data_IF_661359964334
#
_entry.id   IF_661359964334
#
_cell.length_a   1.000
_cell.length_b   1.000
_cell.length_c   1.000
_cell.angle_alpha   90.00
_cell.angle_beta   90.00
_cell.angle_gamma   90.00
#
_symmetry.space_group_name_H-M   'P 1'
#
loop_
_entity.id
_entity.type
_entity.pdbx_description
1 polymer ?
#
# COMPACT_ATOMS: atom_id res chain seq x y z
N UNK A 1 -0.81 -21.30 -3.46
CA UNK A 1 -1.85 -19.88 -3.89
C UNK A 1 -3.19 -19.96 -4.48
N UNK A 2 -3.80 -20.25 -5.17
CA UNK A 2 -5.29 -20.03 -5.64
C UNK A 2 -6.41 -19.91 -3.92
N UNK A 3 -6.15 -21.42 -3.40
CA UNK A 3 -6.66 -21.42 -1.80
C UNK A 3 -6.32 -20.51 -1.01
N UNK A 4 -5.15 -20.01 -0.74
CA UNK A 4 -4.49 -19.05 -0.20
C UNK A 4 -5.39 -18.07 -0.36
N UNK A 5 -5.85 -17.31 -1.44
CA UNK A 5 -6.66 -16.56 -1.27
C UNK A 5 -8.15 -16.45 -1.61
N UNK A 6 -8.35 -17.91 -1.93
CA UNK A 6 -10.06 -18.26 -1.63
C UNK A 6 -10.06 -17.73 -0.29
N UNK A 7 -9.50 -18.39 0.40
CA UNK A 7 -9.55 -18.46 1.99
C UNK A 7 -9.24 -16.88 2.70
N UNK A 8 -8.73 -15.79 1.89
CA UNK A 8 -8.83 -14.97 2.41
C UNK A 8 -9.66 -14.35 2.00
N UNK A 9 -10.26 -14.50 1.19
CA UNK A 9 -11.71 -13.76 0.64
C UNK A 9 -12.61 -14.02 1.11
N UNK A 10 -13.25 -15.53 1.56
CA UNK A 10 -13.91 -16.52 1.68
C UNK A 10 -14.17 -15.63 3.62
N UNK A 11 -13.01 -15.35 4.18
CA UNK A 11 -12.69 -15.26 5.60
C UNK A 11 -13.18 -13.89 5.65
N UNK A 12 -13.01 -12.80 4.86
CA UNK A 12 -13.06 -11.34 4.40
C UNK A 12 -14.37 -11.48 4.58
N UNK A 13 -15.53 -12.54 3.67
CA UNK A 13 -16.50 -12.14 3.21
C UNK A 13 -17.37 -12.76 4.65
N UNK A 14 -16.87 -13.54 5.34
CA UNK A 14 -17.75 -14.42 6.76
C UNK A 14 -17.54 -13.52 8.05
N UNK A 15 -17.01 -12.79 7.89
CA UNK A 15 -16.78 -11.67 8.95
C UNK A 15 -17.91 -10.65 9.26
N UNK A 16 -18.26 -9.93 9.70
CA UNK A 16 -19.88 -8.97 10.35
C UNK A 16 -19.50 -9.02 12.05
N UNK A 17 -19.48 -7.23 12.20
CA UNK A 17 -19.55 -6.65 13.40
C UNK A 17 -21.24 -5.91 13.00
N UNK A 18 -22.17 -6.44 13.83
CA UNK A 18 -23.45 -5.59 13.82
C UNK A 18 -23.21 -4.54 15.17
N UNK A 19 -23.41 -2.94 14.55
CA UNK A 19 -23.65 -2.13 15.57
C UNK A 19 -25.10 -2.15 15.94
N UNK A 20 -26.00 -2.08 17.26
CA UNK A 20 -27.18 -1.55 17.48
C UNK A 20 -27.05 0.05 17.99
N UNK A 21 -25.84 0.26 18.80
CA UNK A 21 -25.83 1.89 19.17
C UNK A 21 -24.75 2.87 18.15
N UNK A 22 -26.06 4.14 17.55
CA UNK A 22 -25.70 4.69 16.95
C UNK A 22 -24.08 5.73 17.14
N UNK A 23 -24.23 5.89 18.41
CA UNK A 23 -23.03 6.01 18.98
C UNK A 23 -21.51 5.44 18.75
N UNK A 24 -22.01 4.24 18.29
CA UNK A 24 -20.67 3.38 18.16
C UNK A 24 -20.03 4.17 16.92
N UNK A 25 -20.84 4.51 16.08
CA UNK A 25 -20.30 4.67 14.89
C UNK A 25 -20.07 6.17 14.57
N UNK A 26 -19.84 6.84 15.58
CA UNK A 26 -19.48 8.37 15.74
C UNK A 26 -18.65 9.02 15.08
N UNK A 27 -18.24 9.95 14.34
CA UNK A 27 -17.15 10.43 14.11
C UNK A 27 -16.93 9.74 11.96
N UNK A 28 -17.94 8.69 12.12
CA UNK A 28 -17.59 8.14 10.50
C UNK A 28 -18.51 9.41 9.66
N UNK A 29 -17.94 8.87 8.62
CA UNK A 29 -18.79 9.82 7.37
C UNK A 29 -19.82 8.94 7.02
N UNK A 30 -20.66 9.92 6.27
CA UNK A 30 -22.16 9.03 6.29
C UNK A 30 -22.28 8.36 5.13
N UNK A 31 -21.18 8.36 4.15
CA UNK A 31 -21.59 7.68 2.91
C UNK A 31 -20.72 6.23 3.38
N UNK A 32 -20.62 6.00 4.30
CA UNK A 32 -19.61 5.05 5.20
C UNK A 32 -20.93 3.95 5.88
N UNK A 33 -20.86 5.12 6.32
CA UNK A 33 -22.94 4.80 7.46
C UNK A 33 -23.69 3.92 6.43
N UNK A 34 -23.74 4.96 5.26
CA UNK A 34 -24.62 4.23 4.44
C UNK A 34 -24.16 2.84 3.84
N UNK A 35 -22.74 2.62 3.32
CA UNK A 35 -22.28 1.22 2.78
C UNK A 35 -22.41 0.13 4.01
N UNK A 36 -22.74 0.54 5.66
CA UNK A 36 -23.10 -0.60 6.64
C UNK A 36 -24.59 -0.79 6.71
N UNK A 37 -25.54 -0.26 6.34
CA UNK A 37 -26.66 -0.14 6.13
C UNK A 37 -27.13 -1.01 5.29
N UNK A 38 -26.34 -1.26 5.01
CA UNK A 38 -26.84 -2.73 3.57
C UNK A 38 -26.74 -4.15 4.72
N UNK A 39 -28.27 -4.44 5.08
CA UNK A 39 -28.96 -5.03 6.39
C UNK A 39 -28.61 -6.98 5.74
N UNK A 40 -27.89 -7.45 6.90
CA UNK A 40 -28.33 -9.12 6.68
C UNK A 40 -29.88 -9.44 6.30
N UNK A 41 -30.05 -10.79 5.92
CA UNK A 41 -31.71 -11.27 5.92
C UNK A 41 -32.08 -11.45 7.57
N UNK A 42 -33.50 -10.98 7.78
CA UNK A 42 -34.18 -10.98 8.49
C UNK A 42 -34.33 -9.83 9.72
N UNK A 43 -33.38 -8.47 9.13
CA UNK A 43 -33.64 -7.19 9.87
C UNK A 43 -34.29 -5.45 8.91
N UNK A 44 -35.15 -6.32 7.59
CA UNK A 44 -36.30 -5.70 7.09
C UNK A 44 -36.54 -4.48 7.26
N UNK A 45 -36.31 -3.64 8.67
CA UNK A 45 -36.65 -2.13 9.37
C UNK A 45 -35.15 -1.79 9.23
N UNK A 46 -33.74 -2.01 9.36
CA UNK A 46 -32.46 -0.83 9.26
C UNK A 46 -32.45 0.00 7.91
N UNK A 47 -31.86 0.99 8.29
CA UNK A 47 -31.50 1.95 7.12
C UNK A 47 -30.01 2.98 7.58
N UNK A 48 -29.89 3.70 6.76
CA UNK A 48 -28.68 4.52 7.06
C UNK A 48 -28.56 5.34 8.49
N UNK A 49 -30.18 5.70 9.07
CA UNK A 49 -30.60 6.06 10.33
C UNK A 49 -31.13 5.54 11.60
N UNK A 50 -31.29 3.99 11.29
CA UNK A 50 -32.15 2.91 12.08
C UNK A 50 -31.19 1.70 12.13
N UNK A 51 -30.52 1.40 12.99
CA UNK A 51 -30.14 0.00 12.94
C UNK A 51 -30.38 -1.43 13.21
N UNK A 52 -29.76 -2.34 12.99
CA UNK A 52 -28.56 -2.52 13.27
C UNK A 52 -27.88 -1.90 11.66
N UNK A 53 -26.50 -2.05 11.90
CA UNK A 53 -25.46 -1.80 10.61
C UNK A 53 -24.70 -2.82 10.83
N UNK A 54 -24.10 -3.26 9.94
CA UNK A 54 -22.93 -4.70 9.23
C UNK A 54 -21.65 -3.71 9.11
N UNK A 55 -20.78 -4.00 9.96
CA UNK A 55 -19.55 -3.84 9.70
C UNK A 55 -18.63 -4.81 8.76
N UNK A 56 -18.03 -4.72 7.99
CA UNK A 56 -17.54 -5.66 7.32
C UNK A 56 -16.04 -5.81 7.38
N UNK A 57 -14.91 -6.67 6.75
CA UNK A 57 -13.99 -5.96 6.60
C UNK A 57 -13.10 -5.89 5.12
N UNK A 58 -14.60 -5.09 4.27
CA UNK A 58 -14.15 -4.41 3.31
C UNK A 58 -13.02 -3.04 2.97
N UNK A 59 -11.70 -3.50 2.46
CA UNK A 59 -10.86 -2.03 2.63
C UNK A 59 -11.47 -0.70 2.77
N UNK A 60 -12.57 -0.40 2.02
CA UNK A 60 -12.66 0.99 2.37
C UNK A 60 -13.48 1.42 4.06
N UNK A 61 -14.62 0.73 4.37
CA UNK A 61 -15.14 0.50 5.57
C UNK A 61 -13.86 -0.02 6.70
N UNK A 62 -12.78 -0.46 6.74
CA UNK A 62 -11.91 -1.05 7.36
C UNK A 62 -11.11 0.33 7.84
N UNK A 63 -10.76 0.85 6.56
CA UNK A 63 -10.04 2.41 6.62
C UNK A 63 -10.75 3.74 6.84
N UNK A 64 -11.84 3.74 6.70
CA UNK A 64 -13.08 4.52 7.22
C UNK A 64 -13.06 4.27 8.66
N UNK A 65 -13.49 3.31 9.28
CA UNK A 65 -13.05 2.89 11.18
C UNK A 65 -12.05 3.39 11.22
N UNK A 66 -10.92 2.43 10.99
CA UNK A 66 -9.26 3.31 12.04
C UNK A 66 -9.36 4.85 11.82
N UNK A 67 -9.31 5.57 10.83
CA UNK A 67 -9.15 6.66 10.59
C UNK A 67 -10.19 7.90 11.12
N UNK A 68 -11.60 7.25 11.11
CA UNK A 68 -12.11 8.01 11.80
C UNK A 68 -13.37 7.91 12.44
N UNK A 69 -13.82 6.58 13.22
CA UNK A 69 -14.87 5.85 14.12
C UNK A 69 -14.52 6.98 15.61
N UNK A 70 -14.51 7.60 16.25
CA UNK A 70 -14.09 8.27 17.42
C UNK A 70 -14.49 6.64 18.61
N UNK A 71 -15.26 5.73 18.14
CA UNK A 71 -15.08 4.59 18.97
C UNK A 71 -14.23 4.11 19.21
N UNK A 72 -13.37 3.74 20.40
CA UNK A 72 -11.90 2.65 20.42
C UNK A 72 -12.78 1.54 20.29
N UNK A 73 -13.55 1.07 20.93
CA UNK A 73 -14.29 -0.49 20.46
C UNK A 73 -14.33 -0.61 19.27
N UNK A 74 -15.11 -0.54 18.58
CA UNK A 74 -15.21 -0.39 17.20
C UNK A 74 -13.80 -0.27 16.16
N UNK A 75 -12.99 0.54 16.47
CA UNK A 75 -11.44 0.40 15.79
C UNK A 75 -10.61 -0.75 16.50
N UNK A 76 -10.56 -1.51 17.72
CA UNK A 76 -10.27 -2.78 17.97
C UNK A 76 -10.76 -3.76 17.46
N UNK A 77 -12.28 -3.58 17.47
CA UNK A 77 -12.82 -5.15 17.22
C UNK A 77 -12.40 -5.08 15.18
N UNK A 78 -12.68 -4.30 15.00
CA UNK A 78 -12.41 -4.15 13.14
C UNK A 78 -10.81 -4.56 12.94
N UNK A 79 -10.06 -4.10 13.66
CA UNK A 79 -8.28 -4.30 13.79
C UNK A 79 -7.84 -5.92 14.40
N UNK A 80 -8.30 -6.26 15.14
CA UNK A 80 -8.34 -7.53 15.62
C UNK A 80 -8.53 -8.70 14.61
N UNK A 81 -10.09 -8.38 13.99
CA UNK A 81 -10.70 -9.29 12.75
C UNK A 81 -9.87 -9.19 11.75
N UNK A 82 -8.92 -8.04 11.63
CA UNK A 82 -8.34 -7.68 9.81
C UNK A 82 -6.72 -8.47 10.10
N UNK A 83 -6.37 -8.31 11.37
CA UNK A 83 -5.20 -9.08 11.59
C UNK A 83 -5.18 -10.65 11.80
N UNK A 84 -6.26 -11.76 11.68
CA UNK A 84 -7.05 -12.83 11.65
C UNK A 84 -7.68 -13.33 10.82
N UNK A 85 -7.36 -12.78 9.75
CA UNK A 85 -8.10 -13.15 8.41
C UNK A 85 -7.36 -14.10 8.12
N UNK A 86 -7.90 -15.23 7.75
CA UNK A 86 -7.65 -16.62 6.88
C UNK A 86 -6.56 -16.91 8.54
N UNK A 87 -6.64 -16.99 9.48
CA UNK A 87 -6.28 -17.49 10.76
C UNK A 87 -6.51 -18.43 11.34
N UNK A 88 -7.75 -18.94 11.05
CA UNK A 88 -8.59 -19.85 11.88
C UNK A 88 -9.20 -20.90 10.77
N UNK A 89 -9.77 -21.97 11.21
CA UNK A 89 -11.01 -23.06 10.61
C UNK A 89 -12.45 -22.38 10.55
N UNK A 90 -13.04 -22.47 9.32
CA UNK A 90 -12.05 -23.25 8.21
C UNK A 90 -11.50 -22.71 7.06
N UNK A 91 -10.83 -21.74 7.29
CA UNK A 91 -10.15 -20.97 6.20
C UNK A 91 -8.66 -20.46 6.76
N UNK A 92 -8.16 -21.90 7.48
CA UNK A 92 -6.62 -21.22 7.86
C UNK A 92 -5.35 -21.35 7.11
N UNK A 93 -4.93 -20.61 6.63
CA UNK A 93 -3.94 -20.40 5.56
C UNK A 93 -2.47 -21.21 6.23
N UNK A 94 -2.23 -20.80 7.65
CA UNK A 94 -1.07 -21.06 8.15
C UNK A 94 -0.64 -22.15 7.80
N UNK A 95 -1.10 -23.61 7.66
CA UNK A 95 -0.47 -24.88 7.01
C UNK A 95 -0.35 -24.72 5.94
N UNK A 96 -1.04 -24.01 4.89
CA UNK A 96 -1.15 -23.94 3.39
C UNK A 96 0.65 -22.87 3.00
N UNK A 97 0.73 -22.08 3.97
CA UNK A 97 1.81 -20.89 3.84
C UNK A 97 3.06 -22.09 4.28
N UNK A 98 3.09 -22.66 5.15
CA UNK A 98 4.31 -23.68 5.07
C UNK A 98 4.52 -24.89 4.24
N UNK A 99 3.73 -24.67 3.56
CA UNK A 99 3.76 -26.19 2.34
C UNK A 99 4.63 -25.10 0.81
N UNK A 100 3.84 -24.09 1.10
CA UNK A 100 4.07 -23.26 0.32
C UNK A 100 5.83 -22.70 0.54
N UNK A 101 6.06 -22.62 1.16
CA UNK A 101 7.70 -22.32 1.89
C UNK A 101 8.02 -23.63 1.45
N UNK A 102 8.22 -24.86 2.31
CA UNK A 102 9.01 -25.84 1.85
C UNK A 102 9.03 -26.17 0.05
N UNK A 103 7.54 -26.33 -0.95
CA UNK A 103 8.07 -26.53 -2.27
C UNK A 103 8.49 -25.53 -2.72
N UNK A 104 8.61 -24.04 -2.11
CA UNK A 104 9.85 -23.19 -2.92
C UNK A 104 11.21 -23.44 -3.10
N UNK A 105 11.51 -24.13 -1.76
CA UNK A 105 12.87 -24.63 -1.20
C UNK A 105 13.25 -25.87 -2.13
N UNK A 106 12.50 -26.53 -2.24
CA UNK A 106 12.86 -27.67 -3.01
C UNK A 106 12.36 -27.64 -4.55
N UNK A 107 11.93 -26.61 -4.68
CA UNK A 107 12.18 -25.97 -6.50
C UNK A 107 13.40 -25.17 -6.45
N UNK A 108 13.76 -24.40 -5.53
CA UNK A 108 15.21 -23.80 -5.93
C UNK A 108 16.58 -24.92 -5.86
N UNK A 109 16.68 -25.58 -4.60
CA UNK A 109 17.86 -27.13 -4.92
C UNK A 109 17.34 -27.66 -6.20
N UNK A 110 16.24 -28.27 -6.46
CA UNK A 110 16.23 -28.72 -7.80
C UNK A 110 16.78 -28.05 -9.01
N UNK A 111 17.00 -26.75 -8.68
CA UNK A 111 17.37 -25.94 -10.54
C UNK A 111 18.75 -25.75 -9.51
N UNK A 112 19.51 -25.85 -8.41
CA UNK A 112 20.93 -25.76 -8.37
C UNK A 112 21.36 -24.70 -7.45
N UNK A 113 19.87 -23.85 -7.22
CA UNK A 113 20.17 -22.47 -6.15
C UNK A 113 20.16 -23.03 -4.52
N UNK A 114 21.20 -22.43 -3.95
CA UNK A 114 20.94 -22.35 -2.30
C UNK A 114 19.70 -22.08 -1.58
N UNK A 115 19.02 -20.82 -2.25
CA UNK A 115 17.57 -20.48 -1.57
C UNK A 115 16.53 -20.56 -2.69
N UNK A 116 15.54 -20.24 -1.97
CA UNK A 116 14.36 -19.37 -2.80
C UNK A 116 14.70 -18.13 -3.15
N UNK A 117 15.15 -17.17 -2.23
CA UNK A 117 15.17 -16.09 -2.71
C UNK A 117 16.59 -15.80 -3.69
N UNK A 118 17.55 -16.99 -3.24
CA UNK A 118 18.49 -16.76 -4.71
C UNK A 118 18.15 -16.68 -6.08
N UNK A 119 17.48 -17.89 -6.23
CA UNK A 119 16.79 -18.70 -7.30
C UNK A 119 15.63 -17.13 -7.98
N UNK A 120 15.32 -16.54 -6.97
CA UNK A 120 14.29 -15.05 -7.41
C UNK A 120 14.93 -14.00 -7.51
N UNK A 121 16.31 -14.07 -7.60
CA UNK A 121 17.35 -12.81 -7.97
C UNK A 121 17.88 -12.99 -9.48
N UNK A 122 18.18 -14.21 -9.93
CA UNK A 122 18.75 -14.27 -11.35
C UNK A 122 18.29 -13.42 -12.10
N UNK A 123 17.47 -12.62 -12.68
CA UNK A 123 16.80 -12.09 -13.41
C UNK A 123 16.65 -10.80 -13.01
N UNK A 124 16.74 -10.55 -11.88
CA UNK A 124 16.33 -8.81 -11.34
C UNK A 124 17.44 -7.86 -10.94
N UNK A 125 16.84 -6.82 -10.63
CA UNK A 125 18.24 -5.29 -10.36
C UNK A 125 19.10 -5.87 -9.31
N UNK A 126 18.84 -6.31 -8.36
CA UNK A 126 19.36 -6.40 -7.21
C UNK A 126 20.43 -7.61 -7.43
N UNK A 127 21.74 -7.74 -6.75
CA UNK A 127 22.94 -8.48 -7.45
C UNK A 127 23.09 -9.48 -6.46
N UNK A 128 22.25 -9.53 -5.30
CA UNK A 128 22.42 -10.68 -4.34
C UNK A 128 21.36 -10.23 -3.20
N UNK A 129 21.18 -11.31 -2.15
CA UNK A 129 20.27 -11.53 -0.89
C UNK A 129 20.67 -10.40 0.07
N UNK A 130 22.19 -11.00 -0.18
CA UNK A 130 23.03 -10.06 0.75
C UNK A 130 22.64 -7.81 0.44
N UNK A 131 22.63 -7.75 -0.85
CA UNK A 131 22.71 -6.93 -1.24
C UNK A 131 20.89 -5.67 -0.73
N UNK A 132 20.42 -6.82 -1.03
CA UNK A 132 18.97 -6.32 -0.65
C UNK A 132 18.56 -6.30 0.48
N UNK A 133 19.21 -7.43 1.65
CA UNK A 133 19.06 -7.25 3.07
C UNK A 133 19.92 -5.91 3.21
N UNK A 134 20.99 -5.19 2.81
CA UNK A 134 21.99 -4.34 3.55
C UNK A 134 21.11 -2.96 3.02
N UNK A 135 20.04 -2.80 1.81
CA UNK A 135 19.25 -1.77 1.96
C UNK A 135 18.03 -1.69 2.62
N UNK A 136 17.57 -3.21 2.79
CA UNK A 136 16.58 -3.09 4.11
C UNK A 136 17.06 -2.25 5.40
N UNK A 137 18.19 -2.94 5.82
CA UNK A 137 19.07 -2.55 7.17
C UNK A 137 19.20 -1.05 6.78
N UNK A 138 19.83 -0.44 5.76
CA UNK A 138 20.30 0.53 5.86
C UNK A 138 19.17 1.75 5.80
N UNK A 139 18.16 1.37 4.90
CA UNK A 139 17.18 1.83 5.43
C UNK A 139 16.36 2.03 6.58
N UNK A 140 15.95 1.17 7.48
CA UNK A 140 15.84 0.87 8.65
C UNK A 140 16.57 1.50 9.34
N UNK A 141 17.85 1.74 9.54
CA UNK A 141 18.93 2.34 9.85
C UNK A 141 18.24 4.13 10.13
N UNK A 142 17.96 4.21 8.89
CA UNK A 142 17.67 5.69 8.97
C UNK A 142 16.11 6.12 8.92
N UNK A 143 14.97 5.50 8.76
CA UNK A 143 13.61 5.62 9.05
C UNK A 143 13.50 5.73 10.36
N UNK A 144 14.36 4.46 11.47
CA UNK A 144 13.49 4.32 12.50
C UNK A 144 13.69 5.18 13.66
N UNK A 145 14.71 6.19 13.78
CA UNK A 145 14.76 7.49 14.63
C UNK A 145 13.48 8.20 14.49
N UNK A 146 13.54 8.50 12.96
CA UNK A 146 11.87 9.17 12.47
C UNK A 146 11.41 8.65 12.57
N UNK A 147 10.80 7.22 12.88
CA UNK A 147 9.56 6.49 13.80
C UNK A 147 9.56 6.93 14.70
N UNK A 148 10.13 7.07 15.84
CA UNK A 148 10.66 7.47 17.06
C UNK A 148 10.16 8.69 17.63
N UNK A 149 10.74 9.81 16.56
CA UNK A 149 10.05 11.23 16.53
C UNK A 149 8.82 10.94 16.79
N UNK A 150 8.09 10.51 14.91
CA UNK A 150 6.90 10.71 15.05
C UNK A 150 6.00 9.96 15.38
N UNK A 151 5.98 9.09 16.33
CA UNK A 151 5.46 8.34 17.25
C UNK A 151 5.17 9.44 18.54
N UNK A 152 6.56 9.99 18.55
CA UNK A 152 6.47 11.15 20.05
C UNK A 152 5.64 12.68 19.86
N UNK A 153 5.42 12.79 18.80
CA UNK A 153 5.06 14.09 17.96
C UNK A 153 3.68 13.76 17.93
N UNK A 154 3.04 12.61 17.32
CA UNK A 154 1.63 11.87 17.30
C UNK A 154 1.26 11.75 18.69
N UNK A 155 1.81 11.14 19.74
CA UNK A 155 1.44 11.28 21.11
C UNK A 155 1.16 12.81 22.11
N UNK A 156 2.35 13.22 21.96
CA UNK A 156 2.25 14.94 22.39
C UNK A 156 1.31 15.65 22.05
N UNK A 157 0.58 15.19 20.52
CA UNK A 157 -0.28 15.80 19.61
C UNK A 157 -1.39 15.76 20.46
N UNK A 158 -1.68 13.78 20.78
CA UNK A 158 -3.31 13.08 21.52
C UNK A 158 -3.39 13.71 22.77
N UNK A 159 -2.22 13.79 23.57
CA UNK A 159 -1.85 14.57 25.21
C UNK A 159 -2.52 15.95 24.99
N UNK A 160 -1.80 17.09 23.84
CA UNK A 160 -2.40 18.21 23.74
C UNK A 160 -3.97 18.31 23.92
N UNK A 161 -4.85 17.52 23.28
CA UNK A 161 -6.12 17.60 23.18
C UNK A 161 -6.85 16.74 24.14
N UNK A 162 -5.89 16.50 25.17
CA UNK A 162 -6.36 16.22 26.35
C UNK A 162 -6.40 14.45 26.58
N UNK A 163 -5.88 13.67 25.38
CA UNK A 163 -6.03 12.82 25.07
C UNK A 163 -4.90 11.66 26.30
N UNK A 164 -5.33 11.15 27.15
CA UNK A 164 -4.41 10.52 27.92
C UNK A 164 -3.40 9.38 27.03
N UNK A 165 -2.03 9.01 27.41
CA UNK A 165 -1.33 8.04 26.88
C UNK A 165 -1.87 6.86 27.37
N UNK A 166 -1.77 5.81 26.74
CA UNK A 166 -2.55 4.15 26.44
C UNK A 166 -2.51 3.85 28.30
N UNK A 167 -3.62 4.50 28.87
CA UNK A 167 -4.12 3.53 30.11
C UNK A 167 -5.57 3.58 29.92
N UNK A 168 -6.29 2.34 29.76
CA UNK A 168 -7.30 1.62 29.08
C UNK A 168 -8.85 3.21 29.93
N UNK A 169 -9.62 3.34 28.72
CA UNK A 169 -11.01 3.97 28.64
C UNK A 169 -10.93 5.50 28.41
N UNK A 170 -11.91 5.83 27.12
CA UNK A 170 -13.08 6.87 27.26
C UNK A 170 -12.66 8.05 26.55
N UNK A 171 -13.76 8.37 26.58
CA UNK A 171 -13.98 9.74 24.81
C UNK A 171 -14.45 11.18 25.37
N UNK A 172 -13.86 11.99 24.59
CA UNK A 172 -14.74 13.87 24.51
C UNK A 172 -15.70 14.35 23.15
N UNK A 173 -14.91 14.67 22.22
CA UNK A 173 -15.20 15.91 21.74
C UNK A 173 -15.45 15.58 19.75
N UNK A 174 -16.40 16.77 19.02
CA UNK A 174 -17.13 16.14 18.11
C UNK A 174 -16.19 17.10 16.82
N UNK A 175 -15.33 17.67 16.31
CA UNK A 175 -15.29 18.84 15.20
C UNK A 175 -14.59 18.43 14.05
N UNK A 176 -14.64 17.62 13.33
CA UNK A 176 -14.30 17.20 12.22
C UNK A 176 -15.08 16.99 10.93
N UNK A 177 -15.41 17.27 9.99
CA UNK A 177 -16.28 17.11 9.14
C UNK A 177 -16.16 16.90 7.44
N UNK A 178 -17.16 16.02 6.88
CA UNK A 178 -17.19 15.68 5.58
C UNK A 178 -18.30 17.09 4.94
N UNK A 179 -18.47 16.70 3.46
CA UNK A 179 -19.02 18.18 2.54
C UNK A 179 -20.14 17.39 2.10
N UNK A 180 -21.24 18.40 2.02
CA UNK A 180 -22.63 18.28 1.14
C UNK A 180 -22.82 20.02 1.09
N UNK A 181 -22.96 20.47 -0.27
CA UNK A 181 -22.87 21.77 -0.96
C UNK A 181 -24.98 22.26 -0.75
N UNK A 182 -25.16 23.47 -0.12
CA UNK A 182 -27.12 24.09 -0.37
C UNK A 182 -26.65 25.42 -1.26
N UNK A 183 -27.40 25.64 -1.23
CA UNK A 183 -27.50 27.22 -2.01
C UNK A 183 -28.44 28.28 -0.79
N UNK A 184 -27.80 29.45 -0.81
CA UNK A 184 -28.39 29.86 0.74
C UNK A 184 -28.63 31.59 0.28
N UNK A 185 -29.49 31.19 -0.45
CA UNK A 185 -30.23 31.97 -1.30
C UNK A 185 -31.68 32.18 -1.87
N UNK A 186 -32.26 30.98 -2.10
CA UNK A 186 -33.65 30.92 -2.51
C UNK A 186 -34.16 29.51 -1.52
N UNK A 187 -35.57 29.72 -0.80
CA UNK A 187 -35.52 28.09 -0.18
C UNK A 187 -37.34 27.82 -1.49
N UNK A 188 -36.94 26.66 -2.15
CA UNK A 188 -38.09 26.13 -2.90
C UNK A 188 -37.69 24.91 -3.37
N UNK A 189 -36.09 24.67 -3.77
CA UNK A 189 -35.60 23.77 -4.74
C UNK A 189 -35.07 22.49 -4.53
N UNK A 190 -35.24 21.52 -5.03
CA UNK A 190 -34.36 20.45 -4.12
C UNK A 190 -32.78 20.18 -4.77
N UNK A 191 -32.18 18.93 -4.12
CA UNK A 191 -31.00 19.05 -3.80
C UNK A 191 -30.02 18.37 -5.56
N UNK A 192 -29.02 18.89 -5.47
CA UNK A 192 -28.59 19.17 -6.98
C UNK A 192 -27.36 18.42 -7.56
N UNK A 193 -26.36 18.03 -6.42
CA UNK A 193 -25.43 17.12 -6.64
C UNK A 193 -24.86 16.48 -5.35
N UNK A 194 -24.44 15.36 -5.86
CA UNK A 194 -23.25 14.44 -4.99
C UNK A 194 -21.94 13.85 -5.89
N UNK A 195 -21.06 13.63 -5.58
CA UNK A 195 -19.82 13.07 -6.53
C UNK A 195 -19.64 11.72 -5.49
N UNK A 196 -19.30 10.55 -6.82
CA UNK A 196 -18.69 9.31 -6.03
C UNK A 196 -17.19 9.33 -6.72
N UNK A 197 -16.51 7.80 -6.10
CA UNK A 197 -15.46 7.63 -6.54
C UNK A 197 -15.65 6.39 -6.53
N UNK A 198 -15.28 5.68 -7.44
CA UNK A 198 -14.86 4.11 -8.05
C UNK A 198 -13.32 3.70 -7.39
N UNK A 199 -14.08 2.90 -6.13
CA UNK A 199 -12.98 2.80 -5.58
C UNK A 199 -13.02 1.32 -4.83
N UNK A 200 -14.43 0.92 -5.63
CA UNK A 200 -14.93 -0.61 -4.35
C UNK A 200 -14.89 -2.11 -4.78
N UNK A 201 -14.62 -2.77 -3.92
CA UNK A 201 -14.62 -3.94 -4.33
C UNK A 201 -16.12 -4.24 -4.92
N UNK A 202 -16.23 -5.56 -5.44
CA UNK A 202 -17.48 -6.30 -6.14
C UNK A 202 -17.27 -8.28 -5.97
N UNK A 203 -17.17 -8.30 -4.63
CA UNK A 203 -17.20 -9.30 -3.78
C UNK A 203 -16.77 -10.23 -5.02
N UNK A 204 -17.16 -11.67 -5.01
CA UNK A 204 -16.95 -12.36 -6.31
C UNK A 204 -16.63 -12.33 -7.63
N UNK A 205 -16.47 -11.10 -8.17
CA UNK A 205 -16.26 -10.54 -9.54
C UNK A 205 -14.94 -9.98 -9.30
N UNK A 206 -14.14 -9.16 -8.82
CA UNK A 206 -13.02 -8.70 -8.71
C UNK A 206 -12.31 -8.60 -7.27
N UNK A 207 -11.28 -9.04 -7.51
CA UNK A 207 -10.10 -9.14 -6.68
C UNK A 207 -9.62 -8.06 -5.40
N UNK A 208 -9.47 -8.01 -4.33
CA UNK A 208 -8.96 -6.56 -3.47
C UNK A 208 -7.58 -6.05 -3.61
N UNK A 209 -7.44 -5.24 -3.75
CA UNK A 209 -6.01 -4.47 -3.97
C UNK A 209 -5.58 -3.47 -5.15
N UNK A 210 -4.68 -3.30 -5.26
CA UNK A 210 -3.84 -2.88 -6.73
C UNK A 210 -2.65 -3.22 -7.21
N UNK A 211 -3.29 -3.51 -8.50
CA UNK A 211 -2.41 -4.07 -9.26
C UNK A 211 -1.92 -3.89 -10.36
N UNK A 212 -1.13 -3.99 -11.36
CA UNK A 212 -0.94 -3.63 -12.60
C UNK A 212 -0.75 -4.92 -13.60
N UNK A 213 -1.21 -5.32 -14.60
CA UNK A 213 -1.35 -6.28 -15.45
C UNK A 213 -1.38 -6.03 -17.15
N UNK A 214 0.02 -6.48 -17.30
CA UNK A 214 1.12 -6.66 -18.80
C UNK A 214 -0.68 -7.53 -19.57
N UNK A 215 -1.30 -6.37 -20.00
CA UNK A 215 -2.12 -7.45 -20.61
C UNK A 215 -1.63 -7.73 -22.14
N UNK A 216 -0.66 -7.32 -23.03
CA UNK A 216 -0.27 -7.79 -24.26
C UNK A 216 1.72 -6.92 -23.96
N UNK A 217 2.60 -7.78 -24.43
CA UNK A 217 3.85 -7.16 -24.54
C UNK A 217 4.67 -6.20 -25.94
N UNK A 218 5.45 -6.01 -26.23
CA UNK A 218 6.13 -5.04 -27.51
C UNK A 218 6.56 -6.46 -28.00
N UNK A 219 6.24 -6.85 -29.03
CA UNK A 219 6.75 -8.12 -30.18
C UNK A 219 6.93 -7.47 -31.50
N UNK A 220 8.09 -7.96 -31.58
CA UNK A 220 8.80 -7.69 -33.29
C UNK A 220 8.20 -9.01 -34.03
N UNK A 221 7.97 -10.19 -33.50
CA UNK A 221 7.55 -11.71 -33.75
C UNK A 221 6.35 -11.92 -34.19
N UNK A 222 5.74 -11.69 -33.62
CA UNK A 222 4.06 -11.40 -33.74
C UNK A 222 3.60 -10.44 -35.25
N UNK A 223 4.22 -10.21 -35.52
CA UNK A 223 3.70 -9.22 -36.83
C UNK A 223 2.77 -10.27 -37.86
N UNK A 224 1.51 -9.87 -37.92
CA UNK A 224 0.73 -9.60 -39.16
C UNK A 224 1.36 -9.21 -40.03
N UNK A 225 1.58 -9.88 -41.28
CA UNK A 225 1.86 -9.27 -42.35
C UNK A 225 0.71 -7.80 -43.17
N UNK A 226 0.96 -7.08 -44.14
CA UNK A 226 0.14 -6.40 -44.82
C UNK A 226 -0.61 -5.24 -44.19
N UNK A 227 -0.60 -5.60 -42.83
CA UNK A 227 -1.42 -4.03 -41.98
C UNK A 227 -1.35 -3.34 -40.92
N UNK A 228 -0.41 -3.26 -40.32
CA UNK A 228 0.47 -2.50 -39.32
C UNK A 228 1.27 -2.48 -39.16
N UNK A 229 1.85 -0.82 -39.19
CA UNK A 229 3.38 -0.98 -38.80
C UNK A 229 3.08 -1.55 -36.78
N UNK A 230 4.63 -1.20 -36.27
CA UNK A 230 5.14 -1.86 -35.23
C UNK A 230 3.74 -1.40 -34.28
N UNK A 231 3.29 -2.35 -33.17
CA UNK A 231 2.13 -2.21 -32.84
C UNK A 231 2.55 -1.51 -31.07
N UNK A 232 1.85 -0.32 -31.04
CA UNK A 232 2.14 0.63 -29.83
C UNK A 232 1.68 -0.27 -28.81
N UNK A 233 2.83 0.13 -27.63
CA UNK A 233 1.62 -0.89 -26.87
C UNK A 233 1.01 0.15 -25.84
N UNK A 234 -0.08 -0.13 -25.12
CA UNK A 234 -0.18 0.32 -24.16
C UNK A 234 -0.11 0.23 -22.92
N UNK A 235 0.22 0.56 -22.15
CA UNK A 235 0.62 1.07 -20.61
C UNK A 235 0.01 1.74 -19.54
N UNK A 236 -0.33 1.32 -18.34
CA UNK A 236 -0.30 2.58 -17.71
C UNK A 236 0.59 2.59 -16.66
N UNK A 237 1.26 4.19 -16.92
CA UNK A 237 2.48 3.69 -15.62
C UNK A 237 2.04 5.12 -14.80
N UNK A 238 2.14 4.31 -13.49
CA UNK A 238 1.80 5.31 -12.14
C UNK A 238 3.35 5.85 -11.70
N UNK A 239 3.94 7.09 -12.08
CA UNK A 239 5.16 7.24 -11.20
C UNK A 239 4.48 8.54 -10.06
N UNK A 240 5.16 8.24 -8.59
CA UNK A 240 5.39 8.75 -7.42
C UNK A 240 5.89 10.02 -7.56
N UNK A 241 6.33 10.46 -8.83
CA UNK A 241 7.02 11.91 -8.60
C UNK A 241 6.40 12.77 -8.05
N UNK A 242 7.17 13.97 -7.42
CA UNK A 242 6.86 15.53 -7.29
C UNK A 242 6.14 16.05 -8.56
N UNK A 243 5.17 16.58 -8.75
CA UNK A 243 4.39 16.89 -9.83
C UNK A 243 5.00 18.14 -10.00
N UNK A 244 5.41 18.33 -10.96
CA UNK A 244 5.45 20.36 -10.97
C UNK A 244 4.16 21.32 -10.46
N UNK A 245 4.24 22.40 -9.91
CA UNK A 245 3.18 23.44 -9.68
C UNK A 245 2.52 22.93 -10.71
N UNK A 246 3.34 24.01 -12.04
CA UNK A 246 2.12 23.57 -13.50
C UNK A 246 1.44 22.15 -13.47
N UNK A 247 2.07 20.93 -13.70
CA UNK A 247 1.39 20.18 -13.68
C UNK A 247 0.24 19.81 -12.83
N UNK A 248 0.05 19.75 -11.28
CA UNK A 248 -1.04 19.28 -10.28
C UNK A 248 -1.62 20.58 -11.04
N UNK A 249 -1.35 22.38 -11.08
CA UNK A 249 -2.43 23.24 -11.41
C UNK A 249 -3.43 22.92 -12.89
N UNK A 250 -2.34 22.31 -13.89
CA UNK A 250 -3.40 21.12 -14.89
C UNK A 250 -4.14 20.16 -15.26
N UNK A 251 -4.46 19.42 -13.84
CA UNK A 251 -4.95 18.28 -13.05
C UNK A 251 -5.79 18.51 -12.27
N UNK A 252 -5.68 19.27 -11.79
CA UNK A 252 -6.42 19.94 -10.39
C UNK A 252 -7.62 21.20 -10.57
N UNK A 253 -8.20 21.23 -10.85
CA UNK A 253 -9.42 22.04 -10.45
C UNK A 253 -10.75 22.00 -9.73
N UNK A 254 -11.23 23.06 -9.03
CA UNK A 254 -12.75 22.49 -8.39
C UNK A 254 -13.67 22.31 -9.02
N UNK A 255 -14.30 20.94 -8.65
CA UNK A 255 -15.15 20.16 -9.70
C UNK A 255 -16.41 20.97 -10.09
N UNK A 256 -16.89 22.03 -9.75
CA UNK A 256 -18.31 22.45 -9.76
C UNK A 256 -17.63 24.28 -10.56
N UNK A 257 -16.45 24.65 -10.01
CA UNK A 257 -15.86 25.87 -10.44
C UNK A 257 -15.13 25.91 -11.32
N UNK A 258 -14.06 25.27 -11.48
CA UNK A 258 -12.83 25.05 -12.60
C UNK A 258 -11.87 25.52 -11.56
N UNK A 259 -11.65 26.48 -10.76
CA UNK A 259 -10.76 26.92 -10.08
C UNK A 259 -9.73 26.51 -10.04
N UNK A 260 -8.44 26.29 -10.15
CA UNK A 260 -7.34 25.44 -9.48
C UNK A 260 -7.30 25.47 -8.10
N UNK A 261 -6.49 24.11 -7.72
CA UNK A 261 -6.11 23.81 -6.82
C UNK A 261 -5.51 25.48 -6.17
N UNK A 262 -5.67 25.93 -4.98
CA UNK A 262 -4.77 27.34 -4.66
C UNK A 262 -3.76 26.92 -4.18
N UNK A 263 -2.33 27.54 -5.03
CA UNK A 263 -1.12 27.56 -4.20
C UNK A 263 -1.06 27.28 -2.56
N UNK A 264 -1.32 28.04 -1.76
CA UNK A 264 -1.54 27.70 -0.15
C UNK A 264 -1.73 26.27 0.46
N UNK A 265 -2.51 26.07 -0.62
CA UNK A 265 -3.11 24.34 -0.47
C UNK A 265 -1.93 23.31 -0.96
N UNK A 266 -1.85 23.81 -2.43
CA UNK A 266 -0.52 22.90 -2.96
C UNK A 266 0.72 22.32 -1.82
N UNK A 267 1.21 23.69 -1.27
CA UNK A 267 2.37 23.76 -0.76
C UNK A 267 2.12 22.81 0.79
N UNK A 268 0.82 22.96 1.27
CA UNK A 268 0.52 22.27 2.70
C UNK A 268 0.19 20.60 1.88
N UNK A 269 -0.15 20.33 0.80
CA UNK A 269 0.46 19.12 0.49
C UNK A 269 1.51 18.63 -0.31
N UNK A 270 2.61 19.35 -0.34
CA UNK A 270 3.72 18.87 -0.33
C UNK A 270 4.48 18.70 0.34
N UNK A 271 4.33 19.86 1.20
CA UNK A 271 4.90 19.44 2.84
C UNK A 271 4.53 18.27 3.51
N UNK A 272 2.97 17.78 3.24
CA UNK A 272 2.53 16.75 3.58
C UNK A 272 2.61 15.53 3.21
N UNK A 273 3.75 15.51 2.54
CA UNK A 273 4.68 13.97 1.75
C UNK A 273 5.43 13.83 2.70
N UNK A 274 6.11 14.24 3.18
CA UNK A 274 6.89 13.80 5.05
C UNK A 274 6.42 13.61 5.89
N UNK A 275 5.30 13.83 6.06
CA UNK A 275 4.08 13.23 7.31
C UNK A 275 3.59 11.80 7.68
N UNK A 276 4.38 11.73 8.52
CA UNK A 276 3.91 10.47 9.06
C UNK A 276 5.12 9.23 8.32
N UNK A 277 6.00 9.26 7.62
CA UNK A 277 6.61 8.48 6.75
C UNK A 277 7.85 7.32 7.21
N UNK A 278 8.21 7.45 8.10
CA UNK A 278 9.03 6.54 8.77
C UNK A 278 7.72 5.27 9.38
N UNK A 279 6.60 5.93 10.06
CA UNK A 279 5.17 5.11 9.77
C UNK A 279 4.66 4.11 8.87
N UNK A 280 4.95 5.11 7.83
CA UNK A 280 4.30 4.30 6.65
C UNK A 280 5.48 3.23 5.44
N UNK A 281 7.11 3.66 6.02
CA UNK A 281 8.29 2.83 5.35
C UNK A 281 8.71 1.35 6.34
N UNK A 282 8.62 1.37 7.49
CA UNK A 282 9.12 1.11 8.47
C UNK A 282 8.37 -0.85 8.49
N UNK A 283 6.84 -0.27 7.81
CA UNK A 283 6.29 -1.98 7.89
C UNK A 283 6.67 -2.15 6.37
N UNK A 284 6.96 -1.53 6.00
CA UNK A 284 6.94 -2.09 4.19
C UNK A 284 8.42 -3.04 4.17
N UNK A 285 9.76 -2.03 4.90
CA UNK A 285 10.98 -2.79 5.43
C UNK A 285 10.71 -4.01 5.65
N UNK A 286 9.49 -4.28 6.97
CA UNK A 286 9.67 -5.09 7.89
C UNK A 286 9.02 -6.61 6.88
N UNK A 287 8.03 -6.29 6.13
CA UNK A 287 7.81 -7.32 5.15
C UNK A 287 8.95 -7.53 4.15
N UNK A 288 9.35 -6.61 3.53
CA UNK A 288 10.55 -7.10 2.69
C UNK A 288 11.91 -8.25 3.36
N UNK A 289 11.96 -7.89 4.61
CA UNK A 289 12.62 -8.77 5.46
C UNK A 289 12.45 -10.02 6.01
N UNK A 290 11.32 -10.19 6.21
CA UNK A 290 10.09 -11.41 6.29
C UNK A 290 10.32 -11.90 5.27
N UNK A 291 9.65 -11.58 3.92
CA UNK A 291 9.73 -12.14 2.80
C UNK A 291 10.76 -12.85 2.60
N UNK A 292 12.30 -12.18 2.47
CA UNK A 292 13.49 -12.56 2.81
C UNK A 292 14.02 -13.83 3.20
N UNK A 293 13.88 -13.73 4.36
CA UNK A 293 14.28 -14.21 5.75
C UNK A 293 13.30 -15.88 5.23
N UNK A 294 12.11 -15.54 4.59
CA UNK A 294 11.13 -16.99 4.76
C UNK A 294 11.89 -17.75 3.27
N UNK A 295 12.65 -17.24 2.46
CA UNK A 295 12.64 -18.03 1.11
C UNK A 295 14.70 -17.63 1.22
N UNK A 296 14.88 -17.27 1.77
CA UNK A 296 16.55 -17.70 1.92
C UNK A 296 16.88 -18.83 3.33
N UNK A 297 16.23 -18.09 5.14
CA UNK A 297 17.72 -18.89 5.62
C UNK A 297 16.21 -19.50 6.21
N UNK A 298 15.10 -19.77 6.74
CA UNK A 298 14.21 -19.87 7.15
C UNK A 298 13.91 -21.51 7.56
N UNK A 299 13.80 -22.06 8.23
CA UNK A 299 13.98 -23.83 7.88
C UNK A 299 12.52 -24.09 7.54
N UNK A 300 12.44 -24.84 6.62
CA UNK A 300 10.85 -25.25 5.84
C UNK A 300 10.67 -26.11 6.34
N UNK A 301 11.17 -26.91 7.45
CA UNK A 301 10.44 -27.78 7.89
C UNK A 301 9.85 -27.43 9.56
N UNK A 302 10.42 -26.58 9.84
CA UNK A 302 9.46 -25.67 10.95
C UNK A 302 7.71 -25.64 10.95
N UNK A 303 7.17 -25.37 12.46
CA UNK A 303 6.03 -24.92 12.16
C UNK A 303 5.86 -23.86 11.74
N UNK A 304 4.28 -23.85 11.70
CA UNK A 304 4.00 -22.17 10.94
C UNK A 304 3.68 -21.22 12.36
N UNK A 305 3.61 -21.63 13.49
CA UNK A 305 4.23 -21.08 14.86
C UNK A 305 6.06 -20.28 14.40
N UNK A 306 6.39 -20.79 13.95
CA UNK A 306 7.91 -20.11 13.60
C UNK A 306 7.83 -19.15 12.86
N UNK A 307 7.24 -19.27 11.81
CA UNK A 307 6.68 -18.04 10.62
C UNK A 307 6.18 -16.79 11.40
N UNK A 308 5.27 -16.89 12.22
CA UNK A 308 4.98 -15.78 13.08
C UNK A 308 5.67 -15.20 14.25
N UNK A 309 6.62 -16.16 14.74
CA UNK A 309 7.51 -15.92 15.94
C UNK A 309 8.74 -15.32 15.14
N UNK A 310 8.95 -15.50 13.80
CA UNK A 310 9.54 -15.08 12.81
C UNK A 310 9.53 -13.16 12.43
N UNK A 311 8.19 -13.46 12.04
CA UNK A 311 7.25 -11.89 11.60
C UNK A 311 7.56 -11.41 13.30
N UNK A 312 6.90 -12.05 14.13
CA UNK A 312 7.21 -11.16 15.68
C UNK A 312 8.85 -10.35 16.13
N UNK A 313 9.55 -11.28 15.46
CA UNK A 313 11.31 -10.72 16.04
C UNK A 313 11.42 -10.13 15.08
N UNK A 314 11.42 -9.36 13.93
CA UNK A 314 11.65 -8.67 12.67
C UNK A 314 10.79 -7.44 13.56
N UNK A 315 9.27 -7.46 13.69
CA UNK A 315 8.71 -6.21 14.09
C UNK A 315 9.38 -5.77 15.25
N UNK A 316 9.72 -6.19 16.04
CA UNK A 316 10.69 -5.18 17.48
C UNK A 316 11.92 -4.53 16.79
N UNK A 317 12.35 -4.91 15.57
CA UNK A 317 13.69 -4.19 14.97
C UNK A 317 12.69 -3.19 13.93
N UNK A 318 11.90 -3.61 13.24
CA UNK A 318 11.12 -2.41 12.23
C UNK A 318 10.10 -1.33 13.60
N UNK A 319 9.12 -1.46 14.13
CA UNK A 319 8.38 -0.94 14.35
C UNK A 319 8.51 -0.17 15.93
N UNK A 320 8.06 1.05 15.70
CA UNK A 320 8.57 1.87 16.41
C UNK A 320 7.05 1.73 17.51
N UNK A 321 5.96 1.23 18.04
CA UNK A 321 5.59 0.41 18.91
C UNK A 321 5.06 -1.07 19.40
N UNK A 322 5.07 -1.48 20.11
CA UNK A 322 4.79 -2.83 20.24
C UNK A 322 3.83 -3.35 19.09
N UNK A 323 4.62 -4.47 18.58
CA UNK A 323 3.89 -5.04 17.67
C UNK A 323 2.51 -6.57 18.57
N UNK A 324 1.49 -6.77 18.07
CA UNK A 324 0.78 -7.75 18.94
C UNK A 324 1.51 -9.23 18.73
N UNK A 325 1.11 -9.97 19.46
CA UNK A 325 2.00 -11.34 19.63
C UNK A 325 1.19 -12.37 19.05
N UNK A 326 -0.64 -11.90 18.93
CA UNK A 326 -1.48 -12.26 18.74
C UNK A 326 -1.61 -12.14 17.23
N UNK A 327 -0.49 -11.13 16.38
CA UNK A 327 -0.93 -10.78 14.74
C UNK A 327 -0.49 -12.35 14.00
N UNK A 328 -1.85 -12.57 13.37
CA UNK A 328 -1.65 -13.79 12.04
C UNK A 328 -1.74 -13.27 10.82
N UNK A 329 -1.48 -11.58 10.40
CA UNK A 329 -1.18 -11.11 8.92
C UNK A 329 -0.73 -11.62 7.88
N UNK A 330 0.10 -12.53 8.62
CA UNK A 330 0.85 -13.24 7.66
C UNK A 330 -0.32 -13.97 6.64
N UNK A 331 -1.34 -14.20 7.41
CA UNK A 331 -2.03 -15.80 6.75
C UNK A 331 -3.34 -14.72 5.43
N UNK A 332 -2.68 -13.39 5.07
CA UNK A 332 -3.46 -12.38 4.46
C UNK A 332 -2.44 -11.69 3.34
N UNK A 333 -1.25 -12.35 3.42
CA UNK A 333 0.30 -11.91 3.05
C UNK A 333 -0.10 -11.93 1.86
N UNK A 334 -0.95 -12.39 1.08
CA UNK A 334 -1.00 -12.81 -0.58
C UNK A 334 -0.29 -12.21 -1.21
N UNK A 335 0.58 -10.88 -1.87
CA UNK A 335 1.99 -10.75 -2.14
C UNK A 335 2.72 -11.34 -2.05
N UNK A 336 3.16 -12.14 -1.05
CA UNK A 336 4.24 -12.97 -1.15
C UNK A 336 3.86 -14.49 -1.29
N UNK A 337 2.59 -14.76 -1.14
CA UNK A 337 2.01 -16.29 -1.20
C UNK A 337 1.69 -16.42 -2.55
N UNK A 338 0.33 -15.74 -2.81
CA UNK A 338 -0.17 -16.28 -3.95
C UNK A 338 0.08 -15.14 -5.23
N UNK A 339 0.50 -14.27 -4.82
CA UNK A 339 1.55 -13.17 -6.04
C UNK A 339 2.53 -13.20 -6.48
N UNK A 340 3.19 -12.64 -6.90
CA UNK A 340 4.07 -12.11 -7.84
C UNK A 340 5.85 -11.74 -7.11
N UNK A 341 5.44 -11.67 -5.44
CA UNK A 341 6.05 -11.06 -4.74
C UNK A 341 7.04 -11.99 -3.68
N UNK A 342 7.14 -13.17 -4.07
CA UNK A 342 7.36 -13.79 -3.22
C UNK A 342 9.05 -14.11 -3.38
N UNK A 343 9.85 -14.14 -2.29
CA UNK A 343 11.14 -13.23 -2.05
C UNK A 343 11.46 -11.98 -2.93
N UNK A 344 10.43 -10.98 -2.89
CA UNK A 344 10.42 -9.90 -4.32
C UNK A 344 9.83 -8.72 -3.51
N UNK A 345 9.71 -9.02 -2.02
CA UNK A 345 8.65 -7.96 -2.01
C UNK A 345 9.63 -6.38 -1.42
N UNK A 346 10.62 -6.63 -1.39
CA UNK A 346 11.70 -5.43 -0.97
C UNK A 346 11.74 -4.49 -2.55
N UNK A 347 11.04 -5.23 -3.40
CA UNK A 347 10.93 -4.70 -4.90
C UNK A 347 10.36 -3.21 -5.31
N UNK A 348 9.30 -2.92 -3.89
CA UNK A 348 8.87 -2.05 -3.89
C UNK A 348 9.56 -0.84 -3.85
N UNK A 349 10.45 -1.23 -2.57
CA UNK A 349 11.40 0.05 -2.17
C UNK A 349 12.56 0.12 -2.91
N UNK A 350 12.86 -0.93 -3.48
CA UNK A 350 13.90 -1.16 -4.79
C UNK A 350 13.37 0.02 -5.98
N UNK A 351 12.16 -0.10 -6.11
CA UNK A 351 11.88 0.62 -7.56
C UNK A 351 11.68 2.10 -6.80
N UNK A 352 11.28 2.14 -6.03
CA UNK A 352 11.43 3.51 -4.97
C UNK A 352 12.48 4.14 -4.83
N UNK A 353 13.74 3.99 -4.51
CA UNK A 353 15.20 4.51 -4.73
C UNK A 353 15.36 4.78 -6.48
N UNK A 354 15.16 3.86 -6.93
CA UNK A 354 15.21 3.88 -8.36
C UNK A 354 14.15 4.65 -9.14
N UNK A 355 13.33 5.08 -8.45
CA UNK A 355 12.65 6.35 -8.71
C UNK A 355 12.96 7.75 -9.00
N UNK A 356 13.57 8.09 -7.56
CA UNK A 356 13.62 9.17 -6.88
C UNK A 356 15.00 9.14 -7.45
N UNK A 357 15.76 8.35 -8.10
CA UNK A 357 17.34 8.82 -8.11
C UNK A 357 17.26 9.02 -9.50
N UNK A 358 16.43 8.15 -10.62
CA UNK A 358 15.86 8.55 -11.80
C UNK A 358 15.43 10.01 -11.75
N UNK A 359 14.41 10.27 -11.17
CA UNK A 359 13.83 11.79 -10.63
C UNK A 359 14.95 12.77 -10.36
N UNK A 360 15.69 12.58 -9.71
CA UNK A 360 16.89 13.35 -9.34
C UNK A 360 17.84 14.29 -10.87
N UNK A 361 17.86 13.07 -12.10
CA UNK A 361 18.10 14.15 -13.28
C UNK A 361 17.29 15.20 -13.52
N UNK A 362 15.79 14.75 -13.53
CA UNK A 362 15.08 15.94 -13.95
C UNK A 362 15.17 16.93 -12.90
N UNK A 363 15.68 17.54 -11.70
CA UNK A 363 16.27 18.32 -10.64
C UNK A 363 17.07 18.74 -11.12
N UNK A 364 18.19 17.94 -11.62
CA UNK A 364 19.04 17.83 -12.22
C UNK A 364 19.49 19.55 -13.08
N UNK A 365 18.55 19.14 -14.15
CA UNK A 365 18.33 20.07 -15.15
C UNK A 365 17.86 21.51 -15.34
N UNK A 366 18.82 22.41 -15.30
CA UNK A 366 19.20 23.92 -15.50
C UNK A 366 17.82 24.52 -15.78
N UNK A 367 17.14 23.99 -16.89
CA UNK A 367 16.19 24.79 -17.24
C UNK A 367 15.29 23.98 -18.61
N UNK A 368 14.28 24.33 -19.05
CA UNK A 368 12.99 23.73 -19.63
C UNK A 368 13.52 22.82 -20.75
N UNK A 369 14.38 23.39 -21.60
CA UNK A 369 14.70 22.44 -22.74
C UNK A 369 16.07 21.21 -22.41
N UNK A 370 16.53 21.61 -21.22
CA UNK A 370 17.38 20.61 -20.71
C UNK A 370 16.15 19.37 -20.16
N UNK A 371 15.51 19.70 -20.00
CA UNK A 371 14.61 18.98 -18.67
C UNK A 371 14.05 18.29 -19.74
N UNK A 372 13.45 19.02 -20.93
CA UNK A 372 12.49 18.42 -22.02
C UNK A 372 13.95 16.91 -23.01
N UNK A 373 14.71 17.59 -22.75
CA UNK A 373 16.00 16.41 -23.03
C UNK A 373 16.49 15.35 -22.68
N UNK A 374 16.11 15.75 -20.83
CA UNK A 374 15.89 14.47 -19.93
C UNK A 374 14.85 13.48 -20.11
N UNK A 375 13.82 14.14 -20.79
CA UNK A 375 12.24 13.34 -20.62
C UNK A 375 12.56 12.71 -21.91
N UNK A 376 13.02 13.39 -23.15
CA UNK A 376 13.77 12.37 -24.66
C UNK A 376 14.57 10.96 -23.86
N UNK A 377 15.42 11.34 -23.54
CA UNK A 377 16.48 10.85 -22.97
C UNK A 377 16.06 9.19 -22.32
N UNK A 378 15.12 9.68 -21.26
CA UNK A 378 14.28 8.71 -20.61
C UNK A 378 13.72 7.50 -21.10
N UNK A 379 12.97 8.55 -22.25
CA UNK A 379 12.31 7.63 -23.20
C UNK A 379 12.86 6.83 -23.77
N UNK A 380 14.27 7.34 -24.36
CA UNK A 380 15.02 6.48 -25.48
C UNK A 380 16.09 5.68 -24.68
N UNK A 381 16.19 5.24 -23.41
CA UNK A 381 16.73 4.81 -22.31
C UNK A 381 15.86 3.42 -21.64
N UNK A 382 15.27 4.20 -20.31
CA UNK A 382 14.44 3.29 -19.63
C UNK A 382 13.32 2.55 -20.38
N UNK A 383 12.38 3.50 -21.08
CA UNK A 383 11.16 3.22 -21.83
C UNK A 383 11.46 2.17 -22.83
N UNK A 384 12.36 2.55 -23.67
CA UNK A 384 12.55 1.72 -25.24
C UNK A 384 13.84 0.84 -24.56
N UNK A 385 14.80 0.69 -23.54
CA UNK A 385 15.51 -0.62 -23.77
C UNK A 385 14.67 -1.75 -23.23
N UNK A 386 13.26 -1.68 -22.16
CA UNK A 386 12.93 -2.38 -21.64
C UNK A 386 12.53 -3.44 -22.21
N UNK A 387 12.83 -5.31 -21.53
CA UNK A 387 12.94 -6.19 -22.41
C UNK A 387 14.15 -6.25 -23.04
N UNK A 388 14.96 -5.57 -23.54
CA UNK A 388 16.06 -5.51 -24.43
C UNK A 388 17.40 -5.27 -23.82
N UNK A 389 17.44 -4.86 -23.01
CA UNK A 389 18.88 -4.88 -21.78
C UNK A 389 18.38 -5.42 -20.86
N UNK A 390 19.77 -5.70 -20.18
CA UNK A 390 19.23 -5.95 -18.82
C UNK A 390 18.84 -4.47 -17.96
N UNK A 391 18.06 -4.60 -16.70
CA UNK A 391 17.41 -3.54 -16.41
C UNK A 391 18.49 -2.28 -15.58
N UNK A 392 19.29 -2.49 -15.38
CA UNK A 392 20.58 -1.94 -14.41
C UNK A 392 21.51 -1.55 -15.42
N UNK A 393 21.07 -2.18 -16.28
CA UNK A 393 22.20 -1.29 -17.63
C UNK A 393 21.29 -0.30 -18.34
N UNK A 394 20.09 -1.01 -18.54
CA UNK A 394 19.12 0.30 -18.79
C UNK A 394 18.82 1.77 -17.99
N UNK A 395 18.88 1.50 -16.79
CA UNK A 395 18.95 2.61 -15.38
C UNK A 395 20.28 3.51 -15.97
N UNK A 396 21.76 2.69 -16.06
CA UNK A 396 23.12 3.77 -15.96
C UNK A 396 23.10 4.30 -17.24
N UNK A 397 22.51 3.59 -18.23
CA UNK A 397 22.34 4.72 -19.65
C UNK A 397 21.50 6.06 -19.55
N UNK A 398 20.52 5.64 -18.70
CA UNK A 398 19.68 6.76 -18.23
C UNK A 398 20.56 7.59 -17.04
N UNK A 399 20.82 7.47 -16.21
CA UNK A 399 21.20 8.08 -15.22
C UNK A 399 23.00 9.08 -15.16
N UNK A 400 23.60 7.45 -15.82
CA UNK A 400 24.76 7.78 -16.79
C UNK A 400 26.09 7.48 -15.09
N UNK A 401 25.34 6.68 -14.11
CA UNK A 401 25.96 6.01 -13.29
C UNK A 401 25.11 5.25 -12.68
N UNK A 402 25.41 4.14 -11.74
CA UNK A 402 24.82 3.55 -10.83
C UNK A 402 23.74 4.02 -9.80
N UNK A 403 22.45 3.25 -9.59
CA UNK A 403 21.55 4.04 -8.79
C UNK A 403 22.10 4.03 -7.28
N UNK A 404 21.71 5.03 -6.47
CA UNK A 404 22.03 5.64 -5.23
C UNK A 404 20.75 5.54 -4.12
N UNK A 405 20.79 5.11 -3.22
CA UNK A 405 20.11 5.13 -2.37
C UNK A 405 19.66 6.50 -1.81
N UNK A 406 20.53 7.16 -1.50
CA UNK A 406 20.52 8.18 -1.07
C UNK A 406 19.52 9.41 -1.58
N UNK A 407 19.18 9.35 -2.85
CA UNK A 407 17.90 9.88 -4.03
C UNK A 407 16.67 9.78 -2.85
N UNK A 408 16.66 8.35 -2.30
CA UNK A 408 14.77 8.36 -1.80
C UNK A 408 15.19 8.98 -0.15
N UNK A 409 16.00 9.14 0.41
CA UNK A 409 16.28 9.06 1.40
C UNK A 409 16.02 10.89 1.88
N UNK A 410 17.10 11.59 0.49
CA UNK A 410 16.85 13.39 0.11
C UNK A 410 15.17 13.49 -0.20
N UNK A 411 14.63 12.89 -0.51
CA UNK A 411 12.81 13.08 -0.49
C UNK A 411 12.30 12.66 0.73
N UNK A 412 13.03 12.09 1.89
CA UNK A 412 12.08 12.27 3.01
C UNK A 412 13.05 13.35 3.68
N UNK A 413 14.46 13.90 3.70
CA UNK A 413 15.12 14.27 4.56
C UNK A 413 15.58 14.34 5.45
N UNK A 414 16.40 12.85 5.14
CA UNK A 414 17.50 12.30 5.78
C UNK A 414 18.94 12.01 6.03
N UNK A 415 19.23 13.12 5.01
CA UNK A 415 20.44 13.36 4.88
C UNK A 415 20.63 14.52 4.56
#
# INVERSE_FOLDING_TARGET
SNRFDSNVLDSTNAFSYLVHDKAEMDGLPDAIVALTANVPAGHDLATATQGPWKFTLDWSVYWAVQRYATSRRLREAIYLANQAIASAAPFDNAPIMQQMIQLRRDRAQLLGFESYAALGLEDKMAPSVSAVQDLIDGMRNKFRPLGEAEVADVSAYAASQGAAADTPQETWHPDVQYYQIRALDQPGTPVISQFYLDLYERGDEKKAGAWIEVMVGRSSVLRTDDKAHVRIPVFALMFNFAAPVTTIQMVSGHVVTGEPLPDSIFDKLVASRRFVAAVKMLPQLQKASLDLSLHDSFDSTASSDSMFALSFTLDKQFDVLPSLESDKSLCSLSHIFSGLYAAGYYSYTWSEVMSSDAYGRFEEAKDEDEWKAVGRDCRDTLFALLGKAHPLDAFKSFRRRPPNADALLKDYGLI
#
